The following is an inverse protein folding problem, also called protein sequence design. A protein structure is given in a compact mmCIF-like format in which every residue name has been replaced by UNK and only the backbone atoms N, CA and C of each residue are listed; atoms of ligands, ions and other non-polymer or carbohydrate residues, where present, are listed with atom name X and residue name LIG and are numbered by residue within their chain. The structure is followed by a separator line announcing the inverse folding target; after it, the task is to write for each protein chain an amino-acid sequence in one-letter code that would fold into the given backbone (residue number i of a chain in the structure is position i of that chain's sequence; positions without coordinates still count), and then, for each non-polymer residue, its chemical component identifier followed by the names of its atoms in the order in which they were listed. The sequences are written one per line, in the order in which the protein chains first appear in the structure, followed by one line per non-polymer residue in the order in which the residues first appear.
data_IF_985650809147
#
_entry.id   IF_985650809147
#
_cell.length_a   1.000
_cell.length_b   1.000
_cell.length_c   1.000
_cell.angle_alpha   90.00
_cell.angle_beta   90.00
_cell.angle_gamma   90.00
#
_symmetry.space_group_name_H-M   'P 1'
#
loop_
_entity.id
_entity.type
_entity.pdbx_description
1 polymer ?
#
# COMPACT_ATOMS: atom_id res chain seq x y z
N UNK A 1 -0.97 7.40 1.30
CA UNK A 1 -0.21 6.14 0.53
C UNK A 1 1.54 6.26 0.79
N UNK A 2 2.55 6.85 1.18
CA UNK A 2 3.35 6.82 1.12
C UNK A 2 4.18 6.48 2.15
N UNK A 3 3.44 6.58 3.97
CA UNK A 3 3.87 5.97 4.77
C UNK A 3 3.66 4.75 5.01
N UNK A 4 2.82 3.68 4.24
CA UNK A 4 2.69 2.63 4.35
C UNK A 4 2.79 1.56 3.19
N UNK A 5 3.16 2.49 2.09
CA UNK A 5 3.64 1.56 0.75
C UNK A 5 5.21 2.04 1.04
N UNK A 6 5.69 3.09 0.61
CA UNK A 6 6.81 3.82 0.31
C UNK A 6 7.87 3.38 1.33
N UNK A 7 7.52 3.84 2.37
CA UNK A 7 8.55 3.83 4.11
C UNK A 7 7.81 2.60 4.56
N UNK A 8 6.95 1.85 4.36
CA UNK A 8 6.39 0.69 5.10
C UNK A 8 6.00 0.55 6.67
N UNK A 9 5.82 1.90 6.90
CA UNK A 9 5.63 1.80 8.41
C UNK A 9 4.42 1.05 9.03
N UNK A 10 4.40 0.34 10.30
CA UNK A 10 3.83 0.08 10.77
C UNK A 10 2.39 0.41 10.82
N UNK A 11 0.82 -0.35 10.66
CA UNK A 11 -0.36 0.27 11.30
C UNK A 11 -0.14 1.02 13.07
N UNK A 12 0.57 0.69 13.61
CA UNK A 12 0.46 1.47 15.00
C UNK A 12 1.32 2.30 14.78
N UNK A 13 2.91 2.29 14.09
CA UNK A 13 3.31 3.37 13.91
C UNK A 13 2.65 5.00 13.32
N UNK A 14 2.08 4.33 12.16
CA UNK A 14 0.95 4.84 11.31
C UNK A 14 0.03 6.06 12.76
N UNK A 15 -0.94 5.39 13.09
CA UNK A 15 -1.71 5.61 14.10
C UNK A 15 -1.16 6.56 15.37
N UNK A 16 0.17 6.17 15.53
CA UNK A 16 1.07 7.26 16.36
C UNK A 16 1.44 8.40 15.90
N UNK A 17 1.59 8.53 14.42
CA UNK A 17 1.20 10.05 13.77
C UNK A 17 0.33 10.53 13.74
N UNK A 18 -1.16 10.11 14.83
CA UNK A 18 -1.95 11.08 14.03
C UNK A 18 -2.88 10.88 13.39
N UNK A 19 -2.82 9.79 12.63
CA UNK A 19 -4.23 8.92 11.29
C UNK A 19 -5.16 8.35 11.88
N UNK A 20 -6.19 9.21 11.59
CA UNK A 20 -7.52 8.37 11.58
C UNK A 20 -7.88 6.85 11.45
N UNK A 21 -7.67 6.02 12.37
CA UNK A 21 -7.66 4.53 12.46
C UNK A 21 -8.63 3.87 11.20
N UNK A 22 -10.09 4.81 11.07
CA UNK A 22 -10.93 4.05 10.31
C UNK A 22 -10.73 4.38 8.90
N UNK A 23 -10.17 5.50 8.66
CA UNK A 23 -9.51 6.12 7.44
C UNK A 23 -8.31 5.29 6.94
N UNK A 24 -7.45 4.75 7.94
CA UNK A 24 -6.65 3.61 7.54
C UNK A 24 -6.39 2.27 7.03
N UNK A 25 -7.70 2.09 8.09
CA UNK A 25 -7.76 0.78 7.74
C UNK A 25 -8.87 0.25 6.20
N UNK A 26 -9.69 1.38 6.09
CA UNK A 26 -10.38 1.81 4.76
C UNK A 26 -9.33 1.48 4.03
N UNK A 27 -8.43 2.48 4.07
CA UNK A 27 -7.39 2.78 2.36
C UNK A 27 -6.36 0.97 2.64
N UNK A 28 -6.03 0.10 3.47
CA UNK A 28 -5.24 -1.08 3.56
C UNK A 28 -6.07 -2.17 2.62
N UNK A 29 -7.48 -2.23 3.43
CA UNK A 29 -8.64 -2.81 2.96
C UNK A 29 -8.73 -2.78 1.64
N UNK A 30 -8.74 -1.50 0.75
CA UNK A 30 -8.24 -0.91 -0.57
C UNK A 30 -7.48 -1.66 -1.34
N UNK A 31 -6.18 -1.29 -0.75
CA UNK A 31 -5.13 -1.74 -1.51
C UNK A 31 -5.20 -3.22 -1.48
N UNK A 32 -5.49 -4.20 -0.47
CA UNK A 32 -5.31 -5.65 -0.86
C UNK A 32 -6.47 -6.18 -1.77
N UNK A 33 -7.82 -5.54 -1.56
CA UNK A 33 -9.13 -5.58 -2.75
C UNK A 33 -8.66 -5.72 -3.52
N UNK A 34 -7.70 -4.45 -4.45
CA UNK A 34 -7.72 -4.09 -5.79
C UNK A 34 -6.10 -4.59 -6.02
N UNK A 35 -5.42 -5.49 -5.58
CA UNK A 35 -4.56 -5.93 -5.56
C UNK A 35 -4.16 -6.48 -6.69
N UNK A 36 -6.01 -7.36 -7.69
CA UNK A 36 -5.70 -8.23 -9.01
C UNK A 36 -5.45 -7.55 -9.76
N UNK A 37 -5.73 -5.95 -9.91
CA UNK A 37 -5.59 -5.20 -10.75
C UNK A 37 -3.75 -4.93 -11.31
N UNK A 38 -3.05 -4.76 -10.74
CA UNK A 38 -1.71 -4.34 -10.25
C UNK A 38 -1.05 -4.93 -11.43
N UNK A 39 -1.41 -5.41 -12.49
CA UNK A 39 -0.87 -5.66 -13.73
C UNK A 39 -0.67 -4.71 -14.69
N UNK A 40 0.04 -3.49 -14.44
CA UNK A 40 -0.04 -1.97 -14.91
C UNK A 40 0.96 -2.49 -15.83
N UNK A 41 1.54 -1.82 -17.08
CA UNK A 41 2.30 -1.55 -18.07
C UNK A 41 3.45 -0.58 -17.53
N UNK A 42 4.31 -0.83 -18.28
CA UNK A 42 5.77 0.26 -17.68
C UNK A 42 5.17 1.44 -18.14
N UNK A 43 6.06 2.39 -16.68
CA UNK A 43 5.89 3.00 -16.25
C UNK A 43 7.18 3.88 -15.84
N UNK A 44 7.33 5.23 -16.42
CA UNK A 44 8.71 5.93 -15.81
C UNK A 44 8.26 5.63 -14.07
N UNK A 45 9.37 5.47 -13.57
CA UNK A 45 9.48 5.57 -12.21
C UNK A 45 10.45 7.02 -11.89
N UNK A 46 9.51 7.23 -10.94
CA UNK A 46 9.67 8.97 -10.42
C UNK A 46 10.18 8.90 -8.55
N UNK A 47 9.96 7.31 -7.92
CA UNK A 47 10.22 7.41 -6.75
C UNK A 47 11.12 6.25 -6.82
N UNK A 48 11.63 5.99 -5.27
CA UNK A 48 12.44 4.59 -5.10
C UNK A 48 11.48 3.33 -5.16
N UNK A 49 10.22 3.31 -4.56
CA UNK A 49 9.85 2.09 -4.43
C UNK A 49 8.22 2.92 -5.10
N UNK A 50 7.77 2.03 -5.68
CA UNK A 50 6.59 2.21 -6.40
C UNK A 50 5.52 0.90 -6.37
N UNK A 51 4.06 1.21 -6.32
CA UNK A 51 2.77 -0.36 -6.74
C UNK A 51 2.67 -0.94 -7.25
N UNK A 52 4.04 -0.79 -8.54
CA UNK A 52 4.04 -2.02 -10.03
C UNK A 52 4.87 -2.47 -9.36
N UNK A 53 6.27 -2.68 -9.94
CA UNK A 53 7.00 -3.49 -9.79
C UNK A 53 7.78 -3.77 -8.82
N UNK A 54 7.80 -3.13 -7.90
CA UNK A 54 8.59 -3.17 -6.60
C UNK A 54 7.43 -3.53 -4.73
N UNK A 55 6.31 -3.74 -5.57
CA UNK A 55 5.24 -3.72 -4.71
C UNK A 55 5.13 -5.42 -4.85
N UNK A 56 5.60 -6.48 -4.69
CA UNK A 56 5.66 -7.96 -4.92
C UNK A 56 4.85 -8.90 -3.49
N UNK A 57 3.93 -8.15 -3.10
CA UNK A 57 3.04 -9.32 -2.66
C UNK A 57 2.10 -10.37 -2.52
N UNK A 58 1.68 -11.47 -2.06
CA UNK A 58 0.95 -12.19 -2.63
C UNK A 58 -0.45 -11.62 -3.15
N UNK A 59 -0.84 -12.16 -3.89
CA UNK A 59 -2.25 -11.82 -4.64
C UNK A 59 -3.76 -11.89 -3.94
N UNK A 60 -3.67 -13.33 -3.21
CA UNK A 60 -4.73 -13.75 -2.73
C UNK A 60 -4.64 -14.02 -1.34
N UNK A 61 -4.26 -13.27 -0.56
CA UNK A 61 -4.25 -12.62 1.14
C UNK A 61 -5.72 -12.52 1.64
N UNK A 62 -6.13 -13.56 2.08
CA UNK A 62 -6.98 -12.61 3.10
C UNK A 62 -6.35 -12.31 4.64
N UNK A 63 -6.95 -10.99 4.80
CA UNK A 63 -6.59 -10.06 5.91
C UNK A 63 -7.53 -10.40 6.67
#
# INVERSE_FOLDING_TARGET
MKLYVDERLSREAIIAINIDEKMLDMIIKRIFRNHFKRKMPVIAKLTSRTVGHDFNYPRDITL
#
